data_IF_051386585070
#
_entry.id   IF_051386585070
#
_cell.length_a   1.000
_cell.length_b   1.000
_cell.length_c   1.000
_cell.angle_alpha   90.00
_cell.angle_beta   90.00
_cell.angle_gamma   90.00
#
_symmetry.space_group_name_H-M   'P 1'
#
loop_
_entity.id
_entity.type
_entity.pdbx_description
1 polymer ?
#
# COMPACT_ATOMS: atom_id res chain seq x y z
N UNK A 1 -17.16 -23.17 19.99
CA UNK A 1 -15.66 -23.27 20.35
C UNK A 1 -15.12 -21.88 20.24
N UNK A 2 -14.37 -21.60 21.74
CA UNK A 2 -13.50 -20.54 21.83
C UNK A 2 -12.63 -20.22 20.68
N UNK A 3 -12.66 -18.83 20.61
CA UNK A 3 -11.16 -18.26 19.17
C UNK A 3 -10.92 -17.28 20.13
N UNK A 4 -9.86 -17.24 19.31
CA UNK A 4 -8.94 -15.87 19.54
C UNK A 4 -8.86 -14.86 18.37
N UNK A 5 -8.92 -13.48 18.00
CA UNK A 5 -8.87 -12.94 17.17
C UNK A 5 -8.89 -11.33 17.11
N UNK A 6 -7.99 -10.93 16.27
CA UNK A 6 -7.76 -9.03 16.21
C UNK A 6 -9.70 -8.88 15.85
N UNK A 7 -9.57 -8.02 16.92
CA UNK A 7 -11.10 -7.21 16.68
C UNK A 7 -10.92 -5.97 15.57
N UNK A 8 -11.09 -7.08 14.00
CA UNK A 8 -10.61 -6.18 12.78
C UNK A 8 -12.38 -5.73 12.81
N UNK A 9 -12.28 -4.47 12.45
CA UNK A 9 -13.27 -3.15 11.99
C UNK A 9 -14.13 -3.14 11.04
N UNK A 10 -14.31 -4.69 10.77
CA UNK A 10 -15.55 -5.13 9.66
C UNK A 10 -17.07 -5.31 10.08
N UNK A 11 -17.52 -4.52 9.67
CA UNK A 11 -19.41 -4.44 9.85
C UNK A 11 -19.82 -3.17 10.29
N UNK A 12 -21.21 -3.29 10.00
CA UNK A 12 -22.34 -2.07 10.23
C UNK A 12 -21.87 -1.55 11.62
N UNK A 13 -21.63 -2.42 12.55
CA UNK A 13 -21.63 -1.92 14.63
C UNK A 13 -20.20 -1.95 14.06
N UNK A 14 -19.07 -1.75 13.34
CA UNK A 14 -17.68 -2.01 13.90
C UNK A 14 -17.39 -0.01 13.89
N UNK A 15 -18.09 0.45 13.38
CA UNK A 15 -17.84 2.03 13.35
C UNK A 15 -17.45 2.46 14.50
N UNK A 16 -17.76 2.00 15.74
CA UNK A 16 -18.05 2.50 16.96
C UNK A 16 -16.88 2.14 17.52
N UNK A 17 -16.76 0.81 16.99
CA UNK A 17 -15.26 -0.05 17.73
C UNK A 17 -13.48 0.58 16.84
N UNK A 18 -13.99 1.00 15.99
CA UNK A 18 -12.90 1.42 15.10
C UNK A 18 -12.93 2.70 14.89
N UNK A 19 -13.03 3.59 16.17
CA UNK A 19 -13.03 5.23 16.08
C UNK A 19 -11.56 5.20 16.27
N UNK A 20 -11.77 6.63 15.81
CA UNK A 20 -10.28 6.88 16.33
C UNK A 20 -9.67 6.90 17.17
N UNK A 21 -8.59 6.15 17.12
CA UNK A 21 -7.60 6.09 18.57
C UNK A 21 -8.14 4.15 18.89
N UNK A 22 -9.07 3.46 18.15
CA UNK A 22 -8.95 1.96 19.19
C UNK A 22 -8.10 1.51 17.87
N UNK A 23 -7.07 0.44 18.24
CA UNK A 23 -6.22 -0.47 18.19
C UNK A 23 -6.66 -1.02 17.68
N UNK A 24 -6.36 -2.66 16.82
CA UNK A 24 -6.41 -3.57 16.43
C UNK A 24 -5.82 -5.00 17.62
N UNK A 25 -7.04 -4.53 18.84
CA UNK A 25 -6.85 -5.84 19.79
C UNK A 25 -6.96 -7.31 19.51
N UNK A 26 -6.02 -8.00 19.96
CA UNK A 26 -6.43 -9.41 20.05
C UNK A 26 -7.39 -9.85 21.06
N UNK A 27 -8.94 -10.32 21.02
CA UNK A 27 -9.62 -10.53 21.64
C UNK A 27 -9.80 -11.96 21.65
N UNK A 28 -10.01 -12.25 22.86
CA UNK A 28 -11.17 -14.15 22.94
C UNK A 28 -12.62 -13.64 22.97
N UNK A 29 -13.15 -15.00 22.32
CA UNK A 29 -14.97 -14.93 22.35
C UNK A 29 -15.30 -16.65 22.09
N UNK A 30 -16.65 -16.16 21.98
CA UNK A 30 -17.27 -17.70 21.61
C UNK A 30 -18.17 -17.71 20.40
N UNK A 31 -17.11 -18.80 19.58
CA UNK A 31 -18.25 -19.13 17.86
C UNK A 31 -18.70 -20.37 18.33
N UNK A 32 -20.23 -20.38 17.26
CA UNK A 32 -20.41 -22.02 17.16
C UNK A 32 -19.41 -22.77 16.19
N UNK A 33 -19.44 -23.95 17.03
CA UNK A 33 -18.24 -24.87 16.06
C UNK A 33 -18.19 -25.10 14.56
N UNK A 34 -20.33 -25.29 14.36
CA UNK A 34 -20.34 -25.27 13.09
C UNK A 34 -20.28 -23.74 11.64
N UNK A 35 -19.86 -22.82 12.29
CA UNK A 35 -19.18 -21.58 11.49
C UNK A 35 -17.92 -21.99 11.28
N UNK A 36 -16.93 -22.37 12.24
CA UNK A 36 -15.86 -22.84 12.06
C UNK A 36 -15.08 -23.17 10.44
N UNK A 37 -14.33 -23.44 10.20
CA UNK A 37 -14.03 -24.14 8.90
C UNK A 37 -12.26 -24.32 9.13
N UNK A 38 -11.36 -25.62 9.32
CA UNK A 38 -10.05 -25.52 9.19
C UNK A 38 -9.51 -25.18 7.47
N UNK A 39 -8.63 -24.24 7.83
CA UNK A 39 -8.44 -24.13 6.32
C UNK A 39 -6.74 -24.38 6.26
N UNK A 40 -6.07 -24.91 5.01
CA UNK A 40 -4.86 -25.36 5.09
C UNK A 40 -4.15 -23.94 3.99
N UNK A 41 -3.68 -23.31 4.03
CA UNK A 41 -3.17 -22.12 3.01
C UNK A 41 -2.43 -23.15 1.97
N UNK A 42 -2.44 -22.44 0.50
CA UNK A 42 -1.62 -22.93 -0.38
C UNK A 42 0.15 -22.19 -0.04
N UNK A 43 0.90 -23.49 -0.11
CA UNK A 43 2.45 -22.98 0.22
C UNK A 43 3.15 -22.31 -0.93
N UNK A 44 3.04 -22.30 -2.42
CA UNK A 44 3.67 -21.95 -3.34
C UNK A 44 4.08 -20.42 -3.37
N UNK A 45 3.34 -19.66 -3.05
CA UNK A 45 3.43 -18.18 -2.65
C UNK A 45 2.64 -17.58 -1.52
N UNK A 46 3.25 -16.79 -0.52
CA UNK A 46 2.71 -15.97 0.60
C UNK A 46 3.06 -14.09 0.28
N UNK A 47 1.67 -13.08 1.11
CA UNK A 47 1.92 -11.52 0.75
C UNK A 47 2.06 -11.49 2.06
N UNK A 48 3.37 -10.46 2.48
CA UNK A 48 3.42 -9.73 3.73
C UNK A 48 2.65 -8.48 3.13
N UNK A 49 1.91 -7.55 3.55
CA UNK A 49 2.00 -6.48 3.39
C UNK A 49 1.79 -5.52 4.62
N UNK A 50 3.03 -4.66 4.83
CA UNK A 50 3.79 -4.10 5.73
C UNK A 50 3.46 -2.54 5.78
N UNK A 51 1.87 -2.35 6.95
CA UNK A 51 1.36 -1.08 7.00
C UNK A 51 1.93 -0.07 6.98
N UNK A 52 3.38 0.11 7.44
CA UNK A 52 4.08 1.38 7.92
C UNK A 52 5.23 2.08 6.86
N UNK A 53 5.59 0.91 6.22
CA UNK A 53 6.32 0.97 4.84
C UNK A 53 5.33 1.19 3.81
N UNK A 54 4.19 0.45 3.82
CA UNK A 54 3.14 0.65 2.13
C UNK A 54 3.76 0.21 1.46
N UNK A 55 4.44 -1.40 2.22
CA UNK A 55 4.82 -2.52 0.49
C UNK A 55 4.21 -3.61 1.14
N UNK A 56 4.56 -4.59 -0.31
CA UNK A 56 3.86 -5.48 -0.11
C UNK A 56 5.02 -6.35 -0.64
N UNK A 57 5.39 -7.58 0.12
CA UNK A 57 6.61 -8.40 0.18
C UNK A 57 6.23 -9.83 -0.63
N UNK A 58 6.71 -10.45 -2.03
CA UNK A 58 6.19 -11.53 -2.11
C UNK A 58 7.05 -12.50 -1.54
N UNK A 59 6.48 -13.60 -1.11
CA UNK A 59 7.60 -14.95 -0.62
C UNK A 59 7.09 -15.93 -1.54
N UNK A 60 8.12 -16.75 -1.92
CA UNK A 60 8.09 -18.83 -2.72
C UNK A 60 8.68 -19.06 -1.68
N UNK A 61 8.75 -20.47 -1.57
CA UNK A 61 9.65 -21.18 -1.00
C UNK A 61 10.54 -20.48 0.34
N UNK A 62 9.70 -19.76 1.25
CA UNK A 62 10.30 -19.24 2.34
C UNK A 62 11.21 -18.05 1.82
N UNK A 63 11.40 -17.59 0.60
CA UNK A 63 12.06 -16.30 0.43
C UNK A 63 11.77 -15.15 -0.07
N UNK A 64 11.95 -14.26 0.15
CA UNK A 64 11.64 -12.94 -0.67
C UNK A 64 11.84 -12.81 -1.97
N UNK A 65 10.80 -13.06 -3.01
CA UNK A 65 11.30 -12.78 -4.07
C UNK A 65 11.02 -11.57 -5.14
N UNK A 66 10.96 -10.35 -3.94
CA UNK A 66 9.90 -9.03 -4.82
C UNK A 66 9.39 -8.31 -3.71
N UNK A 67 9.40 -6.95 -4.33
CA UNK A 67 8.36 -6.26 -3.17
C UNK A 67 7.43 -5.12 -4.33
N UNK A 68 6.62 -4.73 -4.00
CA UNK A 68 5.66 -3.95 -4.52
C UNK A 68 5.31 -2.64 -3.49
N UNK A 69 5.71 -1.35 -4.27
CA UNK A 69 4.70 -0.51 -3.30
C UNK A 69 3.13 -0.22 -3.36
N UNK A 70 2.47 -0.23 -2.12
CA UNK A 70 0.84 -0.37 -1.74
C UNK A 70 0.91 1.09 -1.47
N UNK A 71 -1.12 1.14 -1.11
CA UNK A 71 -1.23 1.96 -0.55
C UNK A 71 -2.58 1.77 0.41
N UNK A 72 -2.12 1.90 1.67
CA UNK A 72 -3.51 0.80 2.94
C UNK A 72 -4.66 1.77 2.90
N UNK A 73 -5.07 1.54 3.86
CA UNK A 73 -6.29 2.23 4.49
C UNK A 73 -5.94 3.38 5.13
N UNK A 74 -6.52 4.87 4.86
CA UNK A 74 -6.03 5.84 5.71
C UNK A 74 -7.37 5.98 6.64
N UNK A 75 -6.90 5.62 8.14
CA UNK A 75 -7.87 6.04 9.22
C UNK A 75 -7.65 6.89 9.50
N UNK A 76 -8.71 8.44 10.06
CA UNK A 76 -8.19 9.10 10.71
C UNK A 76 -10.08 9.44 11.20
N UNK A 77 -10.06 10.69 11.55
CA UNK A 77 -11.23 11.73 12.26
C UNK A 77 -12.41 11.40 11.52
N UNK A 78 -12.28 11.81 10.36
CA UNK A 78 -12.99 11.90 8.85
C UNK A 78 -13.56 10.27 8.57
N UNK A 79 -12.43 9.13 8.85
CA UNK A 79 -12.53 8.08 8.02
C UNK A 79 -12.25 6.96 8.89
N UNK A 80 -12.46 7.01 10.32
CA UNK A 80 -12.28 6.07 11.48
C UNK A 80 -12.38 4.46 10.93
N UNK A 81 -13.29 4.08 9.96
CA UNK A 81 -13.66 2.70 9.77
C UNK A 81 -12.77 2.22 8.22
N UNK A 82 -11.93 3.35 8.10
CA UNK A 82 -11.10 2.72 6.70
C UNK A 82 -9.54 2.28 7.03
N UNK A 83 -10.01 1.92 8.49
CA UNK A 83 -8.52 1.01 8.57
C UNK A 83 -8.60 -0.36 7.49
N UNK A 84 -7.11 -0.53 7.12
CA UNK A 84 -6.71 -1.90 6.56
C UNK A 84 -6.79 -2.82 7.78
N UNK A 85 -7.45 -3.99 7.91
CA UNK A 85 -6.96 -5.14 9.17
C UNK A 85 -5.91 -5.52 9.08
N UNK A 86 -5.13 -5.48 10.54
CA UNK A 86 -4.06 -6.02 10.83
C UNK A 86 -4.37 -7.73 10.70
N UNK A 87 -3.36 -8.77 11.29
CA UNK A 87 -3.45 -10.07 11.07
C UNK A 87 -3.22 -10.89 9.95
N UNK A 88 -3.84 -12.53 10.29
CA UNK A 88 -3.28 -13.22 9.25
C UNK A 88 -4.55 -13.95 8.26
N UNK A 89 -4.69 -13.51 6.43
CA UNK A 89 -5.58 -13.64 6.04
C UNK A 89 -5.24 -14.71 5.05
N UNK A 90 -6.22 -15.50 4.25
CA UNK A 90 -5.97 -16.34 2.88
C UNK A 90 -6.87 -15.55 1.68
N UNK A 91 -6.26 -15.23 0.62
CA UNK A 91 -7.14 -15.03 -0.29
C UNK A 91 -8.32 -15.83 -0.63
N UNK A 92 -9.50 -14.94 -0.46
CA UNK A 92 -10.63 -15.97 -0.85
C UNK A 92 -11.38 -16.15 -1.73
N UNK A 93 -11.39 -14.73 -2.94
CA UNK A 93 -11.63 -14.97 -4.27
C UNK A 93 -11.22 -14.11 -5.05
N UNK A 94 -11.69 -14.20 -6.40
CA UNK A 94 -11.05 -13.16 -7.49
C UNK A 94 -12.41 -12.53 -7.96
N UNK A 95 -11.91 -11.35 -7.93
CA UNK A 95 -13.44 -10.61 -8.02
C UNK A 95 -13.23 -9.72 -9.22
N UNK A 96 -11.94 -9.88 -10.17
CA UNK A 96 -11.88 -9.09 -11.22
C UNK A 96 -12.00 -7.69 -11.65
N UNK A 97 -12.79 -6.54 -12.23
CA UNK A 97 -12.55 -5.50 -11.97
C UNK A 97 -14.13 -4.90 -11.01
N UNK A 98 -13.81 -4.06 -10.27
CA UNK A 98 -15.13 -3.45 -9.90
C UNK A 98 -15.07 -1.98 -10.04
N UNK A 99 -15.81 -1.22 -9.93
CA UNK A 99 -16.31 0.26 -9.97
C UNK A 99 -16.07 0.61 -7.99
N UNK A 100 -15.41 2.24 -8.41
CA UNK A 100 -15.39 2.80 -6.83
C UNK A 100 -15.20 4.36 -7.31
N UNK A 101 -16.48 4.25 -6.80
CA UNK A 101 -17.46 5.79 -7.42
C UNK A 101 -16.77 5.29 -9.04
N UNK A 102 -16.55 6.82 -9.46
CA UNK A 102 -15.89 7.48 -10.62
C UNK A 102 -14.75 6.69 -10.65
N UNK A 103 -13.92 5.28 -10.37
CA UNK A 103 -12.55 5.18 -10.47
C UNK A 103 -13.18 3.59 -10.82
N UNK A 104 -12.14 3.16 -11.44
CA UNK A 104 -12.45 1.23 -11.93
C UNK A 104 -11.07 1.09 -11.21
N UNK A 105 -11.03 -0.77 -10.37
CA UNK A 105 -10.10 -1.42 -9.60
C UNK A 105 -10.22 -2.25 -10.32
N UNK A 106 -9.05 -2.45 -10.73
CA UNK A 106 -8.46 -4.25 -11.93
C UNK A 106 -8.26 -5.22 -10.84
N UNK A 107 -7.76 -6.20 -11.46
CA UNK A 107 -7.50 -7.52 -10.40
C UNK A 107 -7.87 -7.44 -9.29
N UNK A 108 -9.04 -7.41 -8.93
CA UNK A 108 -9.22 -7.54 -7.31
C UNK A 108 -9.50 -8.98 -7.19
N UNK A 109 -8.67 -9.22 -5.58
CA UNK A 109 -8.60 -10.06 -4.93
C UNK A 109 -8.55 -9.79 -3.39
N UNK A 110 -9.71 -10.81 -3.23
CA UNK A 110 -10.97 -10.46 -2.14
C UNK A 110 -10.11 -11.32 -0.97
N UNK A 111 -9.45 -10.98 0.25
CA UNK A 111 -8.76 -11.26 1.50
C UNK A 111 -9.52 -11.28 2.83
N UNK A 112 -10.68 -10.02 2.95
CA UNK A 112 -11.78 -10.54 3.85
C UNK A 112 -12.79 -9.95 3.35
N UNK A 113 -14.12 -9.92 4.34
CA UNK A 113 -15.66 -9.61 3.63
C UNK A 113 -15.55 -7.69 2.89
N UNK A 114 -14.70 -6.95 3.71
CA UNK A 114 -14.88 -5.22 3.04
C UNK A 114 -13.23 -5.24 2.16
N UNK A 115 -12.57 -6.22 2.31
CA UNK A 115 -11.34 -5.65 1.84
C UNK A 115 -10.42 -6.71 0.83
N UNK A 116 -9.83 -5.66 -0.31
CA UNK A 116 -9.34 -6.63 -1.25
C UNK A 116 -8.05 -6.17 -1.72
N UNK A 117 -7.24 -6.57 -2.46
CA UNK A 117 -5.89 -6.41 -2.93
C UNK A 117 -6.23 -6.17 -4.51
N UNK A 118 -6.01 -4.93 -5.17
CA UNK A 118 -6.40 -4.41 -6.59
C UNK A 118 -5.28 -3.09 -6.66
N UNK A 119 -5.26 -3.06 -8.54
CA UNK A 119 -4.76 -2.17 -9.24
C UNK A 119 -5.08 -1.01 -8.18
N UNK A 120 -4.20 0.26 -8.25
CA UNK A 120 -3.78 1.25 -8.13
C UNK A 120 -5.18 1.87 -9.30
N UNK A 121 -6.08 2.61 -8.18
CA UNK A 121 -7.55 3.04 -9.30
C UNK A 121 -7.12 3.75 -10.38
N UNK A 122 -8.07 3.89 -11.60
CA UNK A 122 -8.25 4.87 -12.50
C UNK A 122 -9.68 5.15 -12.87
N UNK A 123 -9.32 6.10 -13.90
CA UNK A 123 -10.54 6.94 -14.28
C UNK A 123 -10.45 6.00 -15.85
N UNK A 124 -11.91 6.03 -16.78
CA UNK A 124 -11.56 5.19 -18.17
C UNK A 124 -11.77 4.37 -18.34
N UNK A 125 -12.14 3.85 -19.41
CA UNK A 125 -13.14 2.75 -20.27
C UNK A 125 -12.14 1.38 -19.70
N UNK A 126 -12.82 0.36 -18.99
CA UNK A 126 -11.84 -0.87 -19.12
C UNK A 126 -11.85 -1.98 -19.79
N UNK A 127 -13.36 -1.88 -20.45
CA UNK A 127 -13.46 -2.72 -21.20
C UNK A 127 -13.05 -2.30 -22.74
N UNK A 128 -12.67 -1.53 -23.30
CA UNK A 128 -11.80 -1.43 -24.61
C UNK A 128 -10.54 -1.99 -24.40
N UNK A 129 -9.99 -2.93 -25.24
CA UNK A 129 -8.54 -2.97 -25.55
C UNK A 129 -7.64 -1.87 -25.93
N UNK A 130 -6.89 -1.54 -25.11
CA UNK A 130 -5.86 0.01 -25.52
C UNK A 130 -6.40 1.54 -25.39
N UNK A 131 -7.52 0.96 -24.18
CA UNK A 131 -7.78 2.01 -23.14
C UNK A 131 -6.72 3.28 -22.54
N UNK A 132 -6.87 4.51 -22.90
CA UNK A 132 -6.81 5.43 -22.08
C UNK A 132 -7.20 5.27 -20.44
N UNK A 133 -6.17 4.78 -19.59
CA UNK A 133 -6.30 4.92 -18.29
C UNK A 133 -5.47 5.78 -17.25
N UNK A 134 -6.56 6.83 -16.84
CA UNK A 134 -5.58 8.00 -16.30
C UNK A 134 -5.34 7.66 -14.85
N UNK A 135 -4.28 7.39 -14.71
CA UNK A 135 -3.67 7.37 -12.96
C UNK A 135 -3.26 8.26 -12.29
N UNK A 136 -3.63 9.02 -12.52
CA UNK A 136 -2.58 10.92 -12.61
C UNK A 136 -3.31 11.29 -11.11
N UNK A 137 -4.16 10.62 -10.56
CA UNK A 137 -4.98 11.37 -9.42
C UNK A 137 -4.70 10.52 -7.95
N UNK A 138 -4.40 9.01 -8.47
CA UNK A 138 -4.77 7.77 -7.70
C UNK A 138 -3.11 7.49 -7.16
N UNK A 139 -2.20 7.24 -8.45
CA UNK A 139 -0.34 6.99 -8.70
C UNK A 139 -0.16 7.67 -7.26
N UNK A 140 -0.03 8.64 -6.99
CA UNK A 140 0.54 9.92 -6.69
C UNK A 140 0.58 9.62 -4.95
N UNK A 141 -0.72 8.28 -4.42
CA UNK A 141 -0.72 8.07 -3.06
C UNK A 141 -0.23 6.89 -3.10
N UNK A 142 0.58 6.15 -3.70
CA UNK A 142 1.54 4.61 -3.30
C UNK A 142 2.30 4.60 -2.99
N UNK A 143 2.57 4.43 -1.63
CA UNK A 143 3.81 4.19 -0.79
C UNK A 143 3.02 4.81 0.81
N UNK A 144 1.83 5.44 0.62
CA UNK A 144 1.12 6.10 1.99
C UNK A 144 -0.10 5.66 1.62
N UNK A 145 -0.42 5.56 3.08
CA UNK A 145 -1.84 5.40 3.65
C UNK A 145 -2.77 6.27 2.89
N UNK A 146 -4.04 5.65 2.12
CA UNK A 146 -4.98 6.39 1.07
C UNK A 146 -6.28 6.05 0.90
N UNK A 147 -6.49 4.64 1.23
CA UNK A 147 -7.38 4.11 0.64
C UNK A 147 -8.66 3.23 1.49
N UNK A 148 -9.97 3.24 1.49
CA UNK A 148 -11.09 3.01 2.38
C UNK A 148 -10.67 1.61 2.85
N UNK A 149 -9.77 1.09 3.15
CA UNK A 149 -9.41 -0.33 3.35
C UNK A 149 -8.88 -1.27 3.03
N UNK A 150 -9.29 -1.49 1.08
CA UNK A 150 -8.62 -2.18 0.44
C UNK A 150 -6.91 -1.73 0.18
N UNK A 151 -6.46 -2.38 -0.63
CA UNK A 151 -4.87 -2.91 -0.84
C UNK A 151 -4.46 -2.20 -2.00
N UNK A 152 -4.24 -0.96 -2.54
CA UNK A 152 -3.97 -0.55 -3.53
C UNK A 152 -2.66 -1.01 -4.37
N UNK A 153 -2.64 -1.44 -5.18
CA UNK A 153 -0.65 -1.83 -5.41
C UNK A 153 -0.31 -1.16 -6.96
N UNK A 154 0.65 -0.90 -6.90
CA UNK A 154 1.53 -0.79 -8.43
C UNK A 154 0.90 -1.17 -9.60
N UNK A 155 0.92 -0.53 -10.71
CA UNK A 155 0.78 -0.85 -11.98
C UNK A 155 2.18 -1.15 -12.55
N UNK A 156 2.99 -0.29 -12.79
CA UNK A 156 4.11 -0.45 -13.15
C UNK A 156 5.02 -1.76 -12.50
N UNK A 157 5.52 -2.41 -13.35
CA UNK A 157 6.37 -3.76 -13.06
C UNK A 157 8.16 -3.01 -12.25
N UNK A 158 8.13 -3.42 -10.83
CA UNK A 158 8.98 -3.72 -10.47
C UNK A 158 10.44 -4.64 -11.29
N UNK A 159 11.83 -4.38 -10.68
CA UNK A 159 12.99 -4.96 -11.48
C UNK A 159 12.65 -6.15 -11.73
N UNK A 160 11.70 -7.16 -11.12
CA UNK A 160 11.53 -8.57 -10.98
C UNK A 160 10.56 -8.81 -11.97
N UNK A 161 10.52 -8.13 -12.64
CA UNK A 161 9.02 -8.00 -13.66
C UNK A 161 7.38 -7.86 -12.61
N UNK A 162 7.43 -8.02 -11.54
CA UNK A 162 6.56 -7.97 -10.63
C UNK A 162 5.54 -6.78 -10.51
N UNK A 163 3.93 -6.97 -10.49
CA UNK A 163 3.20 -6.00 -10.40
C UNK A 163 2.07 -6.27 -10.01
N UNK A 164 0.96 -6.06 -10.28
CA UNK A 164 -0.78 -6.42 -9.57
C UNK A 164 -1.50 -7.17 -10.49
N UNK A 165 -1.21 -6.95 -11.92
CA UNK A 165 -1.43 -8.34 -13.00
C UNK A 165 -0.14 -9.26 -13.04
N UNK A 166 0.42 -9.44 -12.16
CA UNK A 166 2.05 -10.39 -12.26
C UNK A 166 0.81 -11.16 -10.80
N UNK A 167 0.58 -10.51 -9.73
CA UNK A 167 0.14 -11.19 -8.75
C UNK A 167 -1.59 -11.59 -8.81
N UNK A 168 -2.19 -11.26 -9.88
CA UNK A 168 -2.89 -11.50 -10.53
C UNK A 168 -3.10 -12.83 -11.30
N UNK A 169 -1.94 -13.18 -12.07
CA UNK A 169 -1.58 -14.27 -13.07
C UNK A 169 -0.90 -15.35 -11.94
N UNK A 170 -0.69 -14.92 -11.48
CA UNK A 170 0.20 -15.95 -10.06
C UNK A 170 -0.09 -16.49 -9.13
N UNK A 171 -0.73 -15.72 -8.08
CA UNK A 171 -1.42 -16.07 -6.91
C UNK A 171 -2.55 -16.27 -7.21
N UNK A 172 -2.87 -17.03 -6.17
CA UNK A 172 -4.44 -18.32 -5.89
C UNK A 172 -5.15 -18.37 -4.97
N UNK A 173 -6.45 -17.80 -5.25
CA UNK A 173 -7.65 -18.37 -3.96
C UNK A 173 -6.74 -19.56 -2.61
N UNK A 174 -6.54 -19.08 -2.12
CA UNK A 174 -5.95 -19.74 -0.65
C UNK A 174 -4.87 -19.17 -0.27
N UNK A 175 -3.96 -18.47 -1.11
CA UNK A 175 -2.84 -18.01 -0.61
C UNK A 175 -2.65 -16.97 0.36
N UNK A 176 -1.84 -17.42 1.48
CA UNK A 176 -1.69 -16.94 2.59
C UNK A 176 -1.29 -15.63 2.87
N UNK A 177 -1.68 -14.23 3.35
CA UNK A 177 -1.83 -13.08 2.99
C UNK A 177 -1.28 -12.22 5.12
N UNK A 178 -0.46 -12.01 5.40
CA UNK A 178 -0.49 -11.53 6.49
C UNK A 178 -0.12 -10.05 6.41
N UNK A 179 -0.87 -9.20 7.20
CA UNK A 179 -0.97 -7.99 7.14
C UNK A 179 -0.28 -7.61 8.62
N UNK A 180 1.08 -6.64 8.27
CA UNK A 180 1.41 -6.37 9.39
C UNK A 180 0.96 -4.45 9.50
N UNK A 181 0.85 -5.07 11.42
CA UNK A 181 0.16 -3.20 11.78
C UNK A 181 1.43 -2.64 11.87
N UNK A 182 1.30 -1.67 11.58
CA UNK A 182 2.09 -0.26 12.14
C UNK A 182 2.13 0.12 13.46
N UNK A 183 1.07 0.26 14.10
CA UNK A 183 1.31 0.32 15.74
C UNK A 183 2.32 0.31 16.40
N UNK A 184 3.05 0.81 16.93
CA UNK A 184 4.33 0.77 17.84
C UNK A 184 5.25 0.45 17.26
N UNK A 185 5.49 0.93 16.29
CA UNK A 185 6.82 0.28 15.03
C UNK A 185 7.14 1.86 14.66
N UNK A 186 8.31 1.76 14.73
CA UNK A 186 9.24 3.19 14.24
C UNK A 186 9.39 2.91 12.64
N UNK A 187 9.16 4.40 11.73
CA UNK A 187 9.19 4.60 10.62
C UNK A 187 10.83 4.77 10.45
N UNK A 188 11.99 4.27 10.28
CA UNK A 188 13.58 4.42 10.29
C UNK A 188 13.13 5.60 9.21
N UNK A 189 13.97 6.34 8.95
CA UNK A 189 14.77 7.87 8.21
C UNK A 189 15.81 6.94 7.12
N UNK A 190 15.54 7.30 6.48
CA UNK A 190 16.71 7.19 4.75
C UNK A 190 17.86 7.60 5.03
N UNK A 191 18.77 7.01 4.73
CA UNK A 191 20.34 7.32 5.00
C UNK A 191 20.84 8.21 4.57
N UNK A 192 21.16 9.32 5.39
CA UNK A 192 21.59 10.63 5.39
C UNK A 192 22.50 11.02 3.63
N UNK A 193 22.94 9.80 3.62
CA UNK A 193 23.84 9.99 1.66
C UNK A 193 23.05 9.21 0.50
N UNK A 194 21.59 9.07 1.03
CA UNK A 194 20.33 8.09 0.15
C UNK A 194 20.61 9.33 -1.12
N UNK A 195 20.62 9.04 -2.52
CA UNK A 195 20.48 10.10 -3.27
C UNK A 195 19.28 10.23 -3.68
N UNK A 196 19.26 11.74 -3.98
CA UNK A 196 18.12 12.19 -4.65
C UNK A 196 18.02 12.80 -5.65
N UNK A 197 17.50 12.87 -7.29
CA UNK A 197 17.60 14.41 -7.79
C UNK A 197 16.41 15.13 -8.01
N UNK A 198 17.15 16.47 -8.77
CA UNK A 198 16.29 17.76 -9.33
C UNK A 198 16.94 18.21 -10.15
N UNK A 199 16.00 18.84 -10.95
CA UNK A 199 16.17 20.24 -11.82
C UNK A 199 16.58 21.10 -11.59
N UNK A 200 18.19 22.08 -11.72
CA UNK A 200 18.72 23.08 -11.26
C UNK A 200 18.58 23.94 -12.05
N UNK A 201 17.54 24.03 -13.32
CA UNK A 201 17.38 25.09 -13.88
C UNK A 201 15.52 25.20 -13.23
N UNK A 202 15.35 25.38 -12.15
CA UNK A 202 14.00 25.57 -12.14
C UNK A 202 12.79 24.58 -11.54
N UNK A 203 13.28 23.22 -11.61
CA UNK A 203 12.09 22.11 -10.87
C UNK A 203 11.77 22.04 -9.58
N UNK A 204 10.69 22.46 -9.17
CA UNK A 204 10.16 22.39 -7.87
C UNK A 204 10.02 20.81 -7.01
N UNK A 205 10.28 19.61 -7.99
CA UNK A 205 9.97 18.40 -7.62
C UNK A 205 11.79 17.64 -6.88
N UNK A 206 11.77 17.09 -5.96
CA UNK A 206 12.68 16.19 -5.90
C UNK A 206 12.63 14.89 -6.75
N UNK A 207 13.39 13.96 -6.76
CA UNK A 207 13.08 12.59 -7.70
C UNK A 207 14.10 11.93 -7.18
N UNK A 208 13.76 10.25 -6.96
CA UNK A 208 14.32 9.20 -6.87
C UNK A 208 15.23 8.30 -8.10
N UNK A 209 15.16 8.63 -9.33
CA UNK A 209 15.29 8.76 -10.64
C UNK A 209 15.74 9.37 -11.32
N UNK A 210 17.29 9.50 -11.83
CA UNK A 210 17.95 10.45 -12.42
C UNK A 210 17.61 10.96 -13.57
N UNK A 211 16.69 9.81 -13.96
CA UNK A 211 16.11 9.84 -15.89
C UNK A 211 14.87 9.67 -15.49
N UNK A 212 13.90 10.55 -14.43
CA UNK A 212 12.58 10.17 -14.22
C UNK A 212 12.01 10.77 -15.80
N UNK A 213 10.75 9.33 -16.23
CA UNK A 213 10.24 9.98 -17.42
C UNK A 213 9.34 10.98 -17.54
N UNK A 214 9.10 11.67 -16.16
CA UNK A 214 8.16 12.88 -15.62
C UNK A 214 8.60 14.21 -16.10
N UNK A 215 10.18 13.96 -16.29
CA UNK A 215 11.24 15.26 -16.96
C UNK A 215 11.18 15.26 -18.51
N UNK A 216 11.32 16.55 -19.09
CA UNK A 216 11.38 16.43 -20.28
C UNK A 216 13.10 16.38 -20.41
N UNK A 217 13.30 15.38 -21.84
CA UNK A 217 14.85 15.02 -22.05
C UNK A 217 15.81 16.05 -21.91
N UNK A 218 15.07 17.08 -22.60
CA UNK A 218 16.01 18.82 -22.47
C UNK A 218 16.91 18.85 -20.96
N UNK A 219 16.27 18.77 -19.94
CA UNK A 219 16.31 18.31 -18.75
C UNK A 219 17.35 17.41 -17.81
N UNK A 220 17.21 16.35 -18.78
CA UNK A 220 18.37 15.08 -18.51
C UNK A 220 19.53 14.92 -18.61
N UNK A 221 20.21 14.69 -17.90
CA UNK A 221 19.75 13.75 -16.48
C UNK A 221 19.82 14.73 -15.61
N UNK A 222 18.95 14.52 -14.22
CA UNK A 222 18.76 15.05 -12.97
C UNK A 222 20.27 15.21 -12.45
N UNK A 223 20.26 16.79 -11.72
CA UNK A 223 21.23 16.76 -10.83
C UNK A 223 20.82 16.21 -9.38
N UNK A 224 21.95 15.22 -9.28
CA UNK A 224 22.27 14.84 -7.68
C UNK A 224 22.34 15.50 -6.88
N UNK A 225 21.39 15.24 -5.66
CA UNK A 225 21.97 15.72 -4.19
C UNK A 225 21.65 14.74 -3.08
N UNK A 226 22.17 14.75 -1.72
CA UNK A 226 22.06 13.71 -0.61
C UNK A 226 20.51 14.26 -0.37
N UNK A 227 19.75 12.76 0.73
CA UNK A 227 18.47 13.58 1.56
C UNK A 227 18.51 13.94 2.85
N UNK A 228 19.83 14.40 3.14
CA UNK A 228 20.55 15.16 4.44
C UNK A 228 20.32 16.40 4.30
N UNK A 229 20.24 16.60 3.05
CA UNK A 229 20.35 18.00 2.20
C UNK A 229 18.82 18.53 1.84
N UNK A 230 17.58 17.81 1.65
CA UNK A 230 16.40 17.49 1.55
C UNK A 230 15.38 18.76 2.18
N UNK A 231 16.11 18.77 3.49
CA UNK A 231 14.85 19.78 4.72
C UNK A 231 16.14 21.04 4.95
N UNK A 232 16.89 21.01 4.18
CA UNK A 232 17.97 21.88 4.47
C UNK A 232 18.20 22.98 3.21
N UNK A 233 18.86 22.28 2.24
CA UNK A 233 19.12 23.44 1.35
C UNK A 233 18.11 23.40 0.11
N UNK A 234 17.32 22.03 0.15
CA UNK A 234 16.13 22.20 -0.92
C UNK A 234 15.16 21.60 -0.15
N UNK A 235 14.97 22.36 0.90
CA UNK A 235 13.54 22.01 1.42
C UNK A 235 12.08 22.92 0.69
N UNK A 236 12.05 23.27 -0.31
CA UNK A 236 10.70 24.34 -1.18
C UNK A 236 10.72 22.58 -1.97
N UNK A 237 11.49 22.27 -2.25
CA UNK A 237 11.26 21.18 -3.05
C UNK A 237 10.11 19.89 -2.55
N UNK A 238 9.37 19.45 -3.37
CA UNK A 238 8.14 18.55 -3.42
C UNK A 238 8.41 17.12 -3.69
N UNK A 239 7.85 16.39 -3.63
CA UNK A 239 8.21 15.19 -4.05
C UNK A 239 7.61 14.94 -5.66
N UNK A 240 8.50 14.16 -6.57
CA UNK A 240 7.56 13.95 -7.97
C UNK A 240 6.66 12.70 -7.97
N UNK A 241 5.32 13.10 -7.68
CA UNK A 241 4.52 12.14 -8.32
C UNK A 241 4.87 10.26 -8.82
N UNK A 242 5.74 10.32 -9.88
CA UNK A 242 6.25 9.48 -10.94
C UNK A 242 6.71 8.81 -9.88
N UNK A 243 7.94 8.95 -9.30
CA UNK A 243 9.35 8.37 -8.50
C UNK A 243 9.46 8.82 -7.79
N UNK A 244 9.33 9.56 -6.80
CA UNK A 244 9.52 9.84 -5.74
C UNK A 244 8.40 9.42 -4.37
N UNK A 245 9.31 8.15 -3.58
CA UNK A 245 8.53 7.68 -2.74
C UNK A 245 9.21 7.97 -1.48
N UNK A 246 10.14 8.21 -1.27
CA UNK A 246 11.04 8.52 -0.05
C UNK A 246 10.03 10.20 0.80
N UNK A 247 9.73 10.23 1.91
CA UNK A 247 9.50 10.50 2.51
C UNK A 247 10.59 12.13 3.06
N UNK A 248 9.73 13.49 3.61
CA UNK A 248 11.04 14.28 4.38
C UNK A 248 10.53 13.59 5.60
N UNK A 249 11.68 14.13 6.33
CA UNK A 249 11.96 14.25 7.91
C UNK A 249 10.54 14.65 8.70
N UNK A 250 9.68 15.91 8.34
CA UNK A 250 8.17 15.85 9.51
C UNK A 250 7.56 15.28 8.47
N UNK A 251 7.31 14.57 7.73
CA UNK A 251 6.13 13.19 7.26
C UNK A 251 6.93 12.03 7.75
N UNK A 252 7.44 11.64 8.25
CA UNK A 252 8.54 10.31 8.93
C UNK A 252 7.88 10.70 10.12
N UNK A 253 8.21 11.58 11.04
CA UNK A 253 8.25 12.18 12.36
C UNK A 253 6.39 12.19 12.43
N UNK A 254 5.82 12.61 11.96
CA UNK A 254 4.23 12.47 12.44
C UNK A 254 3.41 10.90 12.11
N UNK A 255 4.61 10.12 11.20
CA UNK A 255 3.83 8.64 11.29
C UNK A 255 4.26 8.04 12.68
N UNK A 256 5.36 8.87 12.99
CA UNK A 256 5.93 7.99 14.04
C UNK A 256 5.57 8.57 15.53
N UNK A 257 4.97 9.68 15.26
CA UNK A 257 3.81 10.35 16.21
C UNK A 257 2.84 9.93 16.12
N UNK A 258 2.12 9.41 15.35
CA UNK A 258 0.49 8.66 15.40
C UNK A 258 0.98 7.00 15.53
N UNK A 259 2.26 6.46 15.70
CA UNK A 259 2.61 5.62 16.15
C UNK A 259 2.98 5.63 17.36
N UNK A 260 3.31 6.02 18.32
CA UNK A 260 3.16 5.86 19.67
C UNK A 260 4.96 6.36 19.74
N UNK A 261 5.71 7.14 19.16
CA UNK A 261 7.10 8.12 19.01
C UNK A 261 7.33 9.17 19.21
#
# INVERSE_FOLDING_TARGET
TLVEAYNSSYGPDCKSRRGFGVTDDLIQGYVETRLLKTYTPKTDYGLLIDKLEQKMYIFSDGKCIGELLVSTGLNNETQSWNETPSGEFVMISRMGGFPAGNLWCAYGMRINGGCAIHEVPYIGDHETPGDRRDYSSTVKFLGKKASHGCIRVQKDKNEQGQNIKWLWDNIKVGTKVLIWDDTGRLLAYPADDTPLYMNPNGGKNYHEEQYCSAVKDRFLPLTEFKYSELDTTYNKLTPCSSCARIMKKAEIDAINKENGF
#
